data_IF_676547509012
#
_entry.id   IF_676547509012
#
_cell.length_a   1.000
_cell.length_b   1.000
_cell.length_c   1.000
_cell.angle_alpha   90.00
_cell.angle_beta   90.00
_cell.angle_gamma   90.00
#
_symmetry.space_group_name_H-M   'P 1'
#
loop_
_entity.id
_entity.type
_entity.pdbx_description
1 polymer ?
#
# COMPACT_ATOMS: atom_id res chain seq x y z
N UNK A 1 5.62 33.42 13.52
CA UNK A 1 5.36 31.99 12.83
C UNK A 1 4.25 31.94 14.05
N UNK A 2 2.67 31.37 13.67
CA UNK A 2 1.70 30.60 14.56
C UNK A 2 2.11 29.51 14.61
N UNK A 3 3.27 28.56 15.61
CA UNK A 3 3.21 27.48 15.88
C UNK A 3 1.54 26.99 15.71
N UNK A 4 0.91 26.08 15.07
CA UNK A 4 -0.14 25.50 15.10
C UNK A 4 0.27 24.71 15.79
N UNK A 5 -0.91 24.48 16.88
CA UNK A 5 -0.84 23.80 17.93
C UNK A 5 -1.44 22.15 17.39
N UNK A 6 -0.32 21.24 17.68
CA UNK A 6 -0.70 20.08 16.82
C UNK A 6 -1.73 19.82 18.28
N UNK A 7 -3.05 19.27 17.61
CA UNK A 7 -3.96 18.72 18.72
C UNK A 7 -3.90 17.39 18.66
N UNK A 8 -3.43 17.11 20.11
CA UNK A 8 -3.06 16.08 20.19
C UNK A 8 -4.89 15.23 20.61
N UNK A 9 -5.03 14.40 19.82
CA UNK A 9 -6.76 14.36 19.69
C UNK A 9 -6.74 12.37 20.21
N UNK A 10 -7.67 12.33 20.97
CA UNK A 10 -7.82 10.90 21.32
C UNK A 10 -9.08 10.66 21.35
N UNK A 11 -9.32 10.01 20.39
CA UNK A 11 -10.66 9.90 19.49
C UNK A 11 -11.17 8.46 20.02
N UNK A 12 -12.25 8.04 20.50
CA UNK A 12 -13.22 7.05 20.48
C UNK A 12 -14.59 7.12 19.64
N UNK A 13 -14.23 6.22 18.04
CA UNK A 13 -15.87 5.93 17.39
C UNK A 13 -16.15 4.62 17.94
N UNK A 14 -17.26 4.87 18.03
CA UNK A 14 -18.44 3.88 18.88
C UNK A 14 -19.36 3.65 17.33
N UNK A 15 -19.66 2.40 16.97
CA UNK A 15 -21.00 2.10 16.00
C UNK A 15 -21.16 0.75 16.14
N UNK A 16 -22.80 0.59 16.41
CA UNK A 16 -23.53 -0.64 16.49
C UNK A 16 -23.78 -1.12 14.75
N UNK A 17 -23.38 -2.11 14.73
CA UNK A 17 -23.68 -2.64 13.02
C UNK A 17 -24.25 -4.11 13.50
N UNK A 18 -25.62 -4.34 13.23
CA UNK A 18 -26.20 -5.54 12.58
C UNK A 18 -25.49 -6.15 11.93
N UNK A 19 -25.17 -7.57 11.95
CA UNK A 19 -24.19 -8.76 11.11
C UNK A 19 -25.26 -9.75 11.25
N UNK A 20 -25.91 -10.06 9.70
CA UNK A 20 -26.70 -10.81 9.41
C UNK A 20 -26.15 -12.37 9.82
N UNK A 21 -26.83 -13.49 10.13
CA UNK A 21 -26.44 -14.63 10.27
C UNK A 21 -26.33 -15.67 9.16
N UNK A 22 -26.67 -14.98 7.65
CA UNK A 22 -26.08 -15.35 6.06
C UNK A 22 -24.72 -15.09 6.23
N UNK A 23 -23.88 -14.34 7.13
CA UNK A 23 -22.17 -14.10 7.37
C UNK A 23 -21.55 -15.56 7.92
N UNK A 24 -22.28 -16.19 8.81
CA UNK A 24 -21.94 -17.17 9.60
C UNK A 24 -21.09 -18.52 9.17
N UNK A 25 -19.98 -18.16 9.14
CA UNK A 25 -18.99 -19.16 8.76
C UNK A 25 -18.34 -18.36 7.67
N UNK A 26 -18.27 -17.49 7.49
CA UNK A 26 -17.47 -16.86 6.57
C UNK A 26 -16.41 -15.80 7.54
N UNK A 27 -14.99 -15.40 6.52
CA UNK A 27 -13.73 -14.99 6.89
C UNK A 27 -14.26 -13.22 7.26
N UNK A 28 -14.11 -12.84 7.71
CA UNK A 28 -14.56 -11.76 8.15
C UNK A 28 -13.09 -10.30 8.82
N UNK A 29 -13.21 -9.61 8.14
CA UNK A 29 -12.25 -8.35 8.31
C UNK A 29 -12.37 -7.81 8.61
N UNK A 30 -12.13 -6.44 9.26
CA UNK A 30 -12.09 -4.82 9.49
C UNK A 30 -10.83 -4.05 8.49
N UNK A 31 -11.06 -3.62 7.47
CA UNK A 31 -9.76 -2.87 6.78
C UNK A 31 -10.04 -1.60 6.88
N UNK A 32 -9.36 -0.69 7.32
CA UNK A 32 -8.61 0.44 7.23
C UNK A 32 -7.82 1.15 6.09
N UNK A 33 -8.59 2.24 5.30
CA UNK A 33 -7.65 3.11 4.63
C UNK A 33 -6.80 4.10 4.88
N UNK A 34 -6.88 4.82 6.51
CA UNK A 34 -6.05 5.48 7.28
C UNK A 34 -6.63 5.38 8.39
N UNK A 35 -5.48 5.78 9.28
CA UNK A 35 -6.11 5.76 10.50
C UNK A 35 -4.68 7.06 11.56
N UNK A 36 -4.75 7.78 11.46
CA UNK A 36 -4.00 8.98 12.31
C UNK A 36 -3.76 8.90 13.73
N UNK A 37 -3.06 8.11 14.73
CA UNK A 37 -1.44 7.44 14.53
C UNK A 37 -1.80 6.15 14.97
N UNK A 38 -1.98 6.02 16.57
CA UNK A 38 -1.74 4.38 17.02
C UNK A 38 -3.59 3.96 16.85
N UNK A 39 -3.58 3.11 16.71
CA UNK A 39 -5.01 2.67 16.61
C UNK A 39 -5.17 1.49 17.44
N UNK A 40 -6.23 0.97 18.37
CA UNK A 40 -6.36 -0.25 19.13
C UNK A 40 -7.91 -0.21 18.84
N UNK A 41 -8.33 -1.20 18.29
CA UNK A 41 -9.60 -2.08 18.08
C UNK A 41 -9.86 -2.91 18.80
N UNK A 42 -11.58 -2.36 19.43
CA UNK A 42 -12.07 -3.47 20.13
C UNK A 42 -13.69 -4.07 19.64
N UNK A 43 -13.93 -5.08 19.61
CA UNK A 43 -15.28 -5.44 19.07
C UNK A 43 -16.26 -6.52 20.53
N UNK A 44 -17.24 -5.78 20.67
CA UNK A 44 -18.03 -6.50 21.78
C UNK A 44 -17.30 -6.37 22.82
N UNK A 45 -16.38 -5.44 23.37
CA UNK A 45 -15.32 -5.35 24.28
C UNK A 45 -14.79 -5.86 24.40
N UNK A 46 -14.24 -6.76 23.64
CA UNK A 46 -13.22 -7.81 23.43
C UNK A 46 -11.76 -7.00 22.67
N UNK A 47 -10.41 -6.70 23.04
CA UNK A 47 -9.39 -6.33 22.44
C UNK A 47 -8.88 -7.54 21.38
N UNK A 48 -9.15 -6.62 20.14
CA UNK A 48 -8.95 -7.28 19.03
C UNK A 48 -7.52 -7.59 17.87
N UNK A 49 -6.88 -5.92 18.17
CA UNK A 49 -5.22 -5.79 17.30
C UNK A 49 -5.39 -4.14 17.68
N UNK A 50 -4.02 -3.86 17.46
CA UNK A 50 -3.65 -2.46 17.30
C UNK A 50 -3.03 -2.38 15.98
N UNK A 51 -2.99 -1.16 15.36
CA UNK A 51 -1.60 -0.78 14.33
C UNK A 51 -1.01 0.66 14.85
N UNK A 52 0.22 0.85 14.48
CA UNK A 52 1.03 1.96 14.15
C UNK A 52 1.50 2.92 13.15
N UNK A 53 1.00 4.07 12.90
CA UNK A 53 1.16 4.08 12.04
C UNK A 53 0.24 4.75 11.11
N UNK A 54 0.20 6.36 10.88
CA UNK A 54 -0.66 7.08 10.39
C UNK A 54 -1.19 7.52 8.82
N UNK A 55 -0.29 6.53 8.35
CA UNK A 55 -0.83 6.59 6.95
C UNK A 55 -0.77 5.28 5.48
N UNK A 56 -0.70 4.41 6.46
CA UNK A 56 -0.50 3.24 5.46
C UNK A 56 -1.57 2.42 5.76
N UNK A 57 -2.41 1.64 4.90
CA UNK A 57 -3.66 0.69 4.67
C UNK A 57 -3.50 -0.50 6.45
N UNK A 58 -4.80 -0.65 7.24
CA UNK A 58 -4.06 -2.20 7.87
C UNK A 58 -5.73 -3.10 8.35
N UNK A 59 -5.70 -3.99 8.44
CA UNK A 59 -6.84 -4.71 8.79
C UNK A 59 -6.58 -5.51 10.18
N UNK A 60 -8.07 -5.86 10.24
CA UNK A 60 -7.79 -7.01 12.01
C UNK A 60 -8.55 -8.36 11.38
N UNK A 61 -8.31 -9.40 11.81
CA UNK A 61 -9.46 -10.59 11.24
C UNK A 61 -10.51 -10.07 12.46
N UNK A 62 -11.48 -10.36 12.50
CA UNK A 62 -12.69 -10.29 13.29
C UNK A 62 -13.61 -11.15 13.77
N UNK A 63 -13.41 -12.33 12.88
CA UNK A 63 -14.09 -13.49 12.19
C UNK A 63 -14.49 -14.38 13.74
N UNK A 64 -13.69 -14.21 14.80
CA UNK A 64 -13.86 -15.48 16.11
C UNK A 64 -14.41 -14.39 16.90
N UNK A 65 -14.48 -12.89 17.07
CA UNK A 65 -15.46 -11.85 17.59
C UNK A 65 -16.88 -11.40 17.33
N UNK A 66 -17.12 -11.91 16.10
CA UNK A 66 -18.41 -11.50 15.55
C UNK A 66 -19.56 -12.08 16.15
N UNK A 67 -20.26 -11.69 16.50
CA UNK A 67 -21.69 -12.42 16.86
C UNK A 67 -22.92 -12.14 15.30
N UNK A 68 -23.01 -13.23 15.11
CA UNK A 68 -23.92 -13.27 14.18
C UNK A 68 -25.35 -13.52 14.43
N UNK A 69 -26.56 -12.72 13.66
CA UNK A 69 -27.75 -12.63 13.72
C UNK A 69 -28.18 -11.24 14.70
N UNK A 70 -27.28 -10.27 15.30
CA UNK A 70 -27.34 -9.49 16.06
C UNK A 70 -26.42 -8.18 15.74
N UNK A 71 -27.17 -7.35 17.19
CA UNK A 71 -25.55 -6.01 16.89
C UNK A 71 -24.73 -6.67 17.42
N UNK A 72 -23.59 -6.09 16.80
CA UNK A 72 -22.15 -5.76 17.55
C UNK A 72 -21.31 -4.02 17.62
N UNK A 73 -20.73 -4.18 18.37
CA UNK A 73 -20.58 -2.67 18.92
C UNK A 73 -19.06 -3.01 18.72
N UNK A 74 -18.70 -2.01 17.31
CA UNK A 74 -17.48 -2.02 16.71
C UNK A 74 -16.94 -0.62 17.94
N UNK A 75 -15.71 -0.46 18.64
CA UNK A 75 -15.21 0.30 19.11
C UNK A 75 -13.53 0.67 18.87
N UNK A 76 -13.39 1.46 18.19
CA UNK A 76 -12.07 1.76 17.71
C UNK A 76 -11.61 3.26 18.52
N UNK A 77 -10.21 3.43 18.92
CA UNK A 77 -9.40 3.94 20.20
C UNK A 77 -8.60 5.02 19.26
N UNK A 78 -8.65 6.04 18.78
CA UNK A 78 -7.24 6.56 17.82
C UNK A 78 -6.76 7.76 18.70
N UNK A 79 -5.58 7.72 18.96
CA UNK A 79 -4.66 8.38 19.42
C UNK A 79 -3.37 8.96 18.43
N UNK A 80 -2.99 10.15 17.94
CA UNK A 80 -2.42 10.80 17.68
C UNK A 80 -1.41 11.78 18.73
N UNK A 81 -0.96 11.23 19.98
CA UNK A 81 -0.50 11.86 21.30
C UNK A 81 1.15 11.34 20.64
N UNK A 82 1.94 12.61 20.62
CA UNK A 82 3.20 12.38 20.33
C UNK A 82 3.98 11.40 20.98
N UNK A 83 4.22 10.27 19.84
CA UNK A 83 5.44 8.54 20.31
C UNK A 83 6.82 9.59 19.72
N UNK A 84 7.74 9.59 20.39
CA UNK A 84 8.74 9.19 19.82
C UNK A 84 9.45 8.14 18.88
N UNK A 85 8.72 6.98 18.88
CA UNK A 85 8.73 5.41 18.06
C UNK A 85 8.03 5.60 16.94
N UNK A 86 7.27 6.61 16.82
CA UNK A 86 6.47 6.33 15.10
C UNK A 86 6.72 7.47 14.10
N UNK A 87 7.05 7.68 13.58
CA UNK A 87 7.03 8.79 12.31
C UNK A 87 6.14 8.80 12.02
N UNK A 88 5.92 10.23 11.48
CA UNK A 88 6.71 11.54 11.52
C UNK A 88 7.06 11.69 12.67
N UNK A 89 8.30 12.29 13.48
CA UNK A 89 8.42 13.05 14.44
C UNK A 89 8.47 14.70 14.64
N UNK A 90 8.65 15.18 13.28
CA UNK A 90 8.25 16.69 12.99
C UNK A 90 8.55 16.97 11.65
N UNK A 91 7.96 17.81 11.51
CA UNK A 91 7.71 18.05 10.13
C UNK A 91 7.22 19.76 9.53
N UNK A 92 7.00 20.04 8.51
CA UNK A 92 6.41 21.18 8.11
C UNK A 92 5.01 21.44 7.68
N UNK A 93 4.03 19.83 7.58
CA UNK A 93 2.55 19.31 7.66
C UNK A 93 2.17 19.26 8.53
N UNK A 94 0.68 19.61 8.79
CA UNK A 94 -0.06 19.36 10.12
C UNK A 94 -0.30 17.81 10.16
N UNK A 95 -0.18 17.29 11.53
CA UNK A 95 -0.60 15.49 11.59
C UNK A 95 -1.62 15.60 12.45
N UNK A 96 -2.84 15.22 11.11
CA UNK A 96 -4.53 15.48 12.24
C UNK A 96 -4.28 14.08 12.34
N UNK A 97 -5.45 13.91 13.38
CA UNK A 97 -5.28 12.92 13.86
C UNK A 97 -6.65 12.28 13.76
N UNK A 98 -7.13 10.99 13.95
CA UNK A 98 -8.35 10.41 13.66
C UNK A 98 -8.47 9.41 12.75
N UNK A 99 -9.54 8.73 12.36
CA UNK A 99 -10.10 8.19 11.10
C UNK A 99 -10.26 9.03 10.11
N UNK A 100 -9.60 8.83 8.92
CA UNK A 100 -9.44 10.33 7.70
C UNK A 100 -9.71 9.68 6.58
N UNK A 101 -9.33 8.19 6.53
CA UNK A 101 -9.68 7.69 5.01
C UNK A 101 -11.17 6.52 5.27
N UNK A 102 -11.32 5.54 4.63
CA UNK A 102 -12.19 5.01 4.56
C UNK A 102 -12.36 3.41 5.84
N UNK A 103 -13.47 2.65 5.82
CA UNK A 103 -13.40 1.87 6.73
C UNK A 103 -14.66 0.42 6.02
N UNK A 104 -13.91 -0.45 5.97
CA UNK A 104 -14.56 -1.50 5.32
C UNK A 104 -14.98 -3.01 6.31
N UNK A 105 -16.15 -3.34 6.28
CA UNK A 105 -16.55 -4.41 6.84
C UNK A 105 -16.62 -5.03 5.78
N UNK A 106 -15.58 -6.75 5.42
CA UNK A 106 -15.01 -7.28 4.48
C UNK A 106 -15.70 -8.75 4.91
N UNK A 107 -16.40 -9.64 4.31
CA UNK A 107 -17.08 -10.67 4.27
C UNK A 107 -16.40 -11.81 3.23
N UNK A 108 -15.54 -12.55 3.16
CA UNK A 108 -14.49 -13.77 2.58
C UNK A 108 -15.37 -15.30 2.29
N UNK A 109 -14.94 -15.94 1.60
CA UNK A 109 -14.60 -17.00 1.96
C UNK A 109 -14.08 -17.55 2.57
N UNK A 110 -14.00 -18.81 3.54
CA UNK A 110 -12.86 -19.01 4.56
C UNK A 110 -11.65 -19.76 3.58
N UNK A 111 -11.67 -20.14 2.55
CA UNK A 111 -11.01 -20.35 1.48
C UNK A 111 -10.50 -19.20 0.69
N UNK A 112 -9.52 -18.28 0.51
CA UNK A 112 -9.36 -17.25 -0.18
C UNK A 112 -8.39 -16.70 -0.57
N UNK A 113 -8.04 -15.39 -1.02
CA UNK A 113 -6.75 -14.97 -1.24
C UNK A 113 -5.75 -14.07 -0.09
N UNK A 114 -5.05 -13.94 0.67
CA UNK A 114 -4.75 -13.43 1.72
C UNK A 114 -4.77 -12.06 1.61
N UNK A 115 -6.08 -11.25 2.05
CA UNK A 115 -5.69 -9.99 2.02
C UNK A 115 -5.15 -9.22 3.32
N UNK A 116 -5.25 -10.31 4.49
CA UNK A 116 -4.52 -9.63 5.68
C UNK A 116 -2.88 -9.59 5.65
N UNK A 117 -2.23 -9.60 4.62
CA UNK A 117 -1.00 -9.79 4.32
C UNK A 117 -0.47 -8.62 4.25
N UNK A 118 -0.40 -7.39 5.11
CA UNK A 118 -0.37 -5.88 5.15
C UNK A 118 -1.68 -5.15 4.53
N UNK A 119 -2.20 -5.45 4.45
CA UNK A 119 -3.91 -5.28 3.91
C UNK A 119 -3.45 -4.92 2.62
N UNK A 120 -2.38 -5.52 1.54
CA UNK A 120 -2.60 -5.83 0.90
C UNK A 120 -3.78 -6.59 -0.64
N UNK A 121 -2.89 -6.57 -1.79
CA UNK A 121 -4.48 -7.58 -2.29
C UNK A 121 -3.85 -8.89 -2.36
N UNK A 122 -3.09 -9.51 -1.84
CA UNK A 122 -2.65 -10.91 -1.11
C UNK A 122 -1.88 -11.18 -2.96
N UNK A 123 -1.86 -10.19 -3.73
CA UNK A 123 -1.05 -10.43 -5.37
C UNK A 123 -0.32 -10.03 -5.97
N UNK A 124 0.91 -10.12 -6.19
CA UNK A 124 1.92 -9.15 -6.78
C UNK A 124 2.41 -9.73 -8.01
N UNK A 125 2.40 -9.23 -8.74
CA UNK A 125 2.45 -8.93 -10.35
C UNK A 125 3.54 -8.60 -10.50
N UNK A 126 4.82 -9.23 -11.33
CA UNK A 126 6.25 -8.81 -11.49
C UNK A 126 5.88 -8.96 -13.23
N UNK A 127 7.05 -8.23 -13.96
CA UNK A 127 7.04 -8.19 -14.98
C UNK A 127 8.51 -8.30 -15.32
N UNK A 128 9.29 -9.13 -15.21
CA UNK A 128 10.46 -9.66 -15.31
C UNK A 128 11.20 -8.96 -16.78
N UNK A 129 10.37 -9.08 -17.72
CA UNK A 129 11.24 -8.96 -18.79
C UNK A 129 9.67 -7.52 -20.16
N UNK A 130 10.58 -6.83 -20.14
CA UNK A 130 9.31 -6.24 -20.73
C UNK A 130 9.82 -5.53 -22.24
N UNK A 131 9.50 -5.51 -23.51
CA UNK A 131 10.15 -5.11 -24.66
C UNK A 131 8.79 -4.44 -25.49
N UNK A 132 9.13 -3.86 -26.53
CA UNK A 132 8.20 -3.75 -27.76
C UNK A 132 7.59 -4.58 -28.08
N UNK A 133 7.95 -5.88 -28.38
CA UNK A 133 7.67 -7.06 -28.84
C UNK A 133 7.52 -8.22 -27.86
N UNK A 134 7.55 -8.23 -26.81
CA UNK A 134 6.84 -9.30 -26.72
C UNK A 134 7.21 -8.48 -24.31
N UNK A 135 6.33 -9.33 -23.48
CA UNK A 135 6.53 -9.32 -22.55
C UNK A 135 6.23 -10.32 -21.45
N UNK A 136 6.61 -10.60 -20.32
CA UNK A 136 6.95 -11.48 -19.37
C UNK A 136 6.44 -11.42 -18.17
N UNK A 137 5.05 -11.93 -18.07
CA UNK A 137 4.26 -11.50 -16.12
C UNK A 137 4.88 -12.55 -16.01
N UNK A 138 4.65 -12.73 -14.34
CA UNK A 138 4.73 -13.62 -13.02
C UNK A 138 3.26 -13.15 -12.24
N UNK A 139 2.80 -14.17 -11.77
CA UNK A 139 2.05 -13.66 -10.61
C UNK A 139 2.11 -14.23 -9.29
N UNK A 140 2.28 -13.57 -8.27
CA UNK A 140 2.47 -14.54 -6.56
C UNK A 140 1.27 -14.18 -6.24
N UNK A 141 0.28 -15.10 -5.84
CA UNK A 141 -0.98 -15.35 -5.06
C UNK A 141 -0.96 -15.95 -3.39
N UNK A 142 -1.00 -15.05 -2.54
CA UNK A 142 -1.15 -15.70 -1.31
C UNK A 142 -2.31 -16.54 -0.73
N UNK A 143 -2.35 -17.38 -0.73
CA UNK A 143 -3.63 -18.45 -0.32
C UNK A 143 -3.78 -19.02 0.81
N UNK A 144 -5.20 -18.49 1.50
CA UNK A 144 -5.69 -18.99 2.40
C UNK A 144 -6.62 -19.90 2.34
N UNK A 145 -6.24 -20.98 3.83
CA UNK A 145 -7.43 -21.80 4.06
C UNK A 145 -7.90 -21.76 5.49
N UNK A 146 -8.66 -21.04 5.95
CA UNK A 146 -9.24 -21.01 7.27
C UNK A 146 -10.14 -21.81 7.93
N UNK A 147 -11.22 -22.68 7.11
CA UNK A 147 -11.49 -24.00 7.30
C UNK A 147 -11.19 -25.34 8.26
N UNK A 148 -11.43 -25.83 8.91
CA UNK A 148 -10.83 -27.16 9.64
C UNK A 148 -10.53 -28.14 8.90
N UNK A 149 -10.88 -28.15 7.93
CA UNK A 149 -10.56 -29.45 6.30
C UNK A 149 -9.63 -28.60 5.09
N UNK A 150 -8.87 -29.85 4.80
CA UNK A 150 -7.79 -29.48 3.16
C UNK A 150 -9.15 -29.06 2.40
N UNK A 151 -8.70 -28.17 1.60
CA UNK A 151 -9.44 -27.47 0.34
C UNK A 151 -8.39 -28.24 -0.82
N UNK A 152 -9.10 -28.52 -1.40
CA UNK A 152 -8.62 -28.45 -3.28
C UNK A 152 -9.00 -27.11 -4.20
N UNK A 153 -7.92 -26.73 -4.74
CA UNK A 153 -8.64 -25.21 -5.39
C UNK A 153 -7.90 -25.31 -6.61
N UNK A 154 -8.57 -24.35 -7.79
CA UNK A 154 -7.90 -24.18 -9.13
C UNK A 154 -7.22 -22.70 -8.77
N UNK A 155 -6.40 -22.25 -8.90
CA UNK A 155 -5.99 -20.62 -9.31
C UNK A 155 -6.29 -20.41 -10.39
N UNK A 156 -6.78 -19.39 -10.94
CA UNK A 156 -6.89 -19.11 -12.41
C UNK A 156 -6.67 -17.74 -12.50
N UNK A 157 -5.66 -17.26 -13.08
CA UNK A 157 -5.02 -16.04 -13.40
C UNK A 157 -5.01 -15.62 -15.27
N UNK A 158 -6.29 -14.47 -15.11
CA UNK A 158 -7.02 -13.91 -16.24
C UNK A 158 -6.52 -12.61 -16.46
N UNK A 159 -5.52 -12.35 -17.70
CA UNK A 159 -5.48 -11.34 -18.14
C UNK A 159 -6.05 -10.84 -19.15
N UNK A 160 -7.02 -9.25 -18.74
CA UNK A 160 -7.58 -8.82 -19.88
C UNK A 160 -7.26 -7.45 -20.26
N UNK A 161 -7.54 -7.06 -21.71
CA UNK A 161 -7.28 -5.68 -22.12
C UNK A 161 -8.40 -4.33 -21.59
N UNK A 162 -7.84 -3.35 -22.18
CA UNK A 162 -8.72 -2.08 -21.59
C UNK A 162 -9.80 -2.70 -21.81
N UNK A 163 -10.76 -3.34 -23.11
CA UNK A 163 -12.23 -3.46 -23.06
C UNK A 163 -12.44 -4.47 -22.55
N UNK A 164 -12.06 -5.43 -21.61
CA UNK A 164 -12.19 -6.88 -20.71
C UNK A 164 -12.34 -8.12 -21.58
N UNK A 165 -11.80 -7.79 -22.66
CA UNK A 165 -11.48 -9.08 -23.78
C UNK A 165 -10.00 -9.73 -22.97
N UNK A 166 -10.09 -11.46 -22.69
CA UNK A 166 -9.43 -12.04 -22.06
C UNK A 166 -7.77 -12.11 -23.23
N UNK A 167 -6.85 -11.90 -22.84
CA UNK A 167 -5.29 -11.81 -23.48
C UNK A 167 -4.44 -12.96 -23.43
N UNK A 168 -4.26 -13.51 -21.87
CA UNK A 168 -3.95 -14.13 -21.83
C UNK A 168 -4.68 -15.28 -20.20
N UNK A 169 -4.46 -16.66 -20.53
CA UNK A 169 -4.69 -17.03 -19.16
C UNK A 169 -4.25 -17.99 -18.50
N UNK A 170 -4.04 -18.60 -17.19
CA UNK A 170 -3.21 -19.59 -16.62
C UNK A 170 -4.07 -20.10 -15.76
N UNK A 171 -3.73 -21.36 -15.11
CA UNK A 171 -4.19 -21.90 -14.01
C UNK A 171 -3.26 -22.93 -13.42
N UNK A 172 -3.58 -23.19 -11.74
CA UNK A 172 -2.90 -23.87 -11.18
C UNK A 172 -3.39 -24.68 -10.58
N UNK A 173 -3.66 -25.96 -9.97
CA UNK A 173 -4.46 -27.09 -9.08
C UNK A 173 -3.81 -27.01 -7.70
N UNK A 174 -3.85 -26.23 -6.21
CA UNK A 174 -3.37 -26.33 -5.80
C UNK A 174 -4.38 -27.09 -4.42
N UNK A 175 -3.57 -27.56 -3.25
CA UNK A 175 -3.95 -27.99 -2.35
C UNK A 175 -3.29 -27.55 -1.09
N UNK A 176 -4.36 -27.42 -0.41
CA UNK A 176 -4.31 -26.54 1.06
C UNK A 176 -4.69 -27.34 2.28
N UNK A 177 -3.69 -27.29 3.32
CA UNK A 177 -4.11 -28.02 4.29
C UNK A 177 -4.80 -27.11 5.39
N UNK A 178 -5.86 -27.89 6.44
CA UNK A 178 -6.68 -26.64 7.24
C UNK A 178 -5.39 -25.79 8.13
N UNK A 179 -5.79 -24.42 8.18
CA UNK A 179 -4.82 -23.20 8.74
C UNK A 179 -4.03 -22.82 8.26
N UNK A 180 -4.02 -23.26 6.66
CA UNK A 180 -2.71 -23.03 5.72
C UNK A 180 -2.24 -21.57 4.94
N UNK A 181 -1.54 -21.22 5.17
CA UNK A 181 -1.38 -19.96 4.27
C UNK A 181 -0.21 -20.17 3.59
N UNK A 182 -0.28 -20.29 1.73
CA UNK A 182 0.52 -20.91 0.99
C UNK A 182 0.50 -19.62 -0.05
N UNK A 183 1.80 -19.96 -0.53
CA UNK A 183 2.58 -18.40 -1.91
C UNK A 183 2.01 -19.93 -2.93
N UNK A 184 1.47 -19.40 -4.07
CA UNK A 184 1.40 -19.90 -5.38
C UNK A 184 2.38 -19.10 -6.26
N UNK A 185 2.42 -19.23 -7.29
CA UNK A 185 3.68 -18.41 -8.39
C UNK A 185 3.41 -18.88 -9.39
N UNK A 186 2.67 -18.00 -9.85
CA UNK A 186 2.42 -18.59 -11.82
C UNK A 186 3.62 -18.86 -12.53
N UNK A 187 3.44 -20.11 -13.85
CA UNK A 187 4.31 -19.83 -14.75
C UNK A 187 4.26 -18.76 -15.50
N UNK A 188 5.59 -18.37 -16.21
CA UNK A 188 5.68 -17.07 -16.74
C UNK A 188 4.63 -17.13 -17.89
N UNK A 189 3.74 -15.74 -17.94
CA UNK A 189 2.91 -15.45 -19.23
C UNK A 189 3.67 -14.73 -19.79
N UNK A 190 3.76 -15.46 -20.74
CA UNK A 190 4.12 -14.56 -22.52
C UNK A 190 2.79 -13.68 -22.55
N UNK A 191 3.18 -12.00 -23.04
CA UNK A 191 2.12 -11.61 -23.94
C UNK A 191 3.22 -10.85 -25.34
N UNK A 192 2.70 -11.19 -26.53
CA UNK A 192 3.37 -10.99 -27.23
C UNK A 192 2.56 -9.50 -28.23
N UNK A 193 3.53 -8.73 -28.69
CA UNK A 193 3.06 -7.43 -29.22
C UNK A 193 2.24 -6.70 -27.78
N UNK A 194 2.81 -6.12 -26.82
CA UNK A 194 1.98 -6.00 -25.77
C UNK A 194 1.88 -4.28 -26.06
N UNK A 195 0.77 -3.88 -25.51
CA UNK A 195 0.78 -2.18 -25.55
C UNK A 195 1.31 -1.85 -24.06
N UNK A 196 2.22 -1.08 -24.04
CA UNK A 196 2.85 -0.32 -23.04
C UNK A 196 1.86 0.67 -22.29
N UNK A 197 2.21 0.59 -20.80
CA UNK A 197 2.16 1.64 -20.44
C UNK A 197 3.19 2.69 -20.24
N UNK A 198 2.74 4.05 -20.74
CA UNK A 198 3.42 5.62 -21.14
C UNK A 198 3.12 6.31 -20.65
N UNK A 199 3.74 8.02 -20.33
CA UNK A 199 3.29 8.42 -19.68
C UNK A 199 2.18 9.30 -20.80
N UNK A 200 2.28 9.09 -22.33
CA UNK A 200 1.26 9.46 -23.02
C UNK A 200 0.21 8.67 -23.28
N UNK A 201 0.54 7.96 -23.10
CA UNK A 201 -0.69 6.56 -23.43
C UNK A 201 -0.61 5.45 -22.37
N UNK A 202 -1.10 5.62 -21.61
CA UNK A 202 -1.32 4.67 -20.26
C UNK A 202 -1.78 4.15 -20.26
N UNK A 203 -2.14 3.03 -21.16
CA UNK A 203 -2.78 1.84 -21.54
C UNK A 203 -2.51 0.32 -20.29
N UNK A 204 -3.53 0.24 -19.82
CA UNK A 204 -3.56 -0.61 -19.04
C UNK A 204 -4.24 -2.05 -18.74
N UNK A 205 -3.92 -3.08 -18.20
CA UNK A 205 -4.34 -4.51 -18.53
C UNK A 205 -4.91 -4.81 -16.98
N UNK A 206 -5.76 -5.39 -16.82
CA UNK A 206 -6.40 -6.23 -15.78
C UNK A 206 -6.80 -7.37 -15.62
N UNK A 207 -5.34 -7.78 -14.39
CA UNK A 207 -5.22 -9.11 -13.68
C UNK A 207 -6.80 -9.94 -12.90
N UNK A 208 -7.50 -10.76 -13.55
CA UNK A 208 -8.67 -11.21 -12.12
C UNK A 208 -7.48 -12.55 -11.57
N UNK A 209 -7.33 -12.53 -10.40
CA UNK A 209 -7.12 -13.68 -10.06
C UNK A 209 -8.11 -14.17 -9.19
N UNK A 210 -8.15 -15.37 -9.24
CA UNK A 210 -9.52 -16.15 -9.04
C UNK A 210 -9.31 -17.71 -8.23
N UNK A 211 -10.48 -18.17 -7.23
CA UNK A 211 -9.86 -18.80 -7.09
C UNK A 211 -11.29 -19.77 -7.23
N UNK A 212 -11.41 -20.90 -7.54
CA UNK A 212 -12.10 -21.89 -7.82
C UNK A 212 -12.13 -22.94 -6.82
N UNK A 213 -13.19 -23.77 -6.52
CA UNK A 213 -13.26 -24.79 -5.78
C UNK A 213 -13.36 -26.17 -6.99
N UNK A 214 -12.37 -26.68 -6.73
CA UNK A 214 -11.72 -27.74 -7.88
C UNK A 214 -12.56 -29.08 -8.53
N UNK A 215 -14.08 -28.88 -7.52
CA UNK A 215 -14.54 -30.49 -7.82
C UNK A 215 -15.32 -29.43 -8.37
N UNK A 216 -16.33 -28.59 -7.98
CA UNK A 216 -17.70 -28.12 -7.92
C UNK A 216 -17.49 -26.85 -8.96
N UNK A 217 -16.40 -26.20 -9.20
CA UNK A 217 -15.88 -25.03 -10.18
C UNK A 217 -16.63 -23.51 -9.61
N UNK A 218 -17.09 -23.83 -8.42
CA UNK A 218 -17.82 -22.68 -8.12
C UNK A 218 -16.84 -21.75 -7.83
N UNK A 219 -17.09 -20.23 -7.71
CA UNK A 219 -15.73 -18.87 -7.36
C UNK A 219 -15.81 -19.33 -6.10
N UNK A 220 -15.03 -19.21 -5.27
CA UNK A 220 -14.39 -18.93 -3.83
C UNK A 220 -14.49 -16.87 -3.45
N UNK A 221 -13.35 -17.12 -4.58
CA UNK A 221 -12.74 -15.25 -4.48
C UNK A 221 -12.09 -15.03 -5.65
N UNK A 222 -11.69 -13.92 -5.88
CA UNK A 222 -11.41 -12.89 -6.49
C UNK A 222 -10.89 -11.89 -6.20
N UNK A 223 -9.92 -11.22 -6.86
CA UNK A 223 -9.07 -9.88 -6.42
C UNK A 223 -8.51 -9.57 -8.07
N UNK A 224 -8.78 -8.02 -7.82
CA UNK A 224 -8.87 -7.70 -9.20
C UNK A 224 -7.30 -6.86 -9.28
N UNK A 225 -6.36 -6.86 -9.81
CA UNK A 225 -5.02 -5.48 -10.07
C UNK A 225 -4.78 -5.24 -11.32
N UNK A 226 -4.42 -3.74 -11.36
CA UNK A 226 -4.11 -3.39 -12.72
C UNK A 226 -2.72 -3.83 -13.15
N UNK A 227 -2.52 -3.80 -14.23
CA UNK A 227 -1.05 -4.54 -15.30
C UNK A 227 -0.41 -3.26 -16.08
N UNK A 228 0.40 -2.10 -15.96
CA UNK A 228 0.71 -1.71 -16.91
C UNK A 228 2.02 -2.09 -17.34
N UNK A 229 2.73 -2.69 -18.24
CA UNK A 229 3.40 -3.38 -18.97
C UNK A 229 4.54 -2.05 -19.12
N UNK A 230 5.06 -1.95 -18.49
CA UNK A 230 6.96 -0.84 -18.84
C UNK A 230 8.04 -1.12 -18.63
N UNK A 231 8.93 -0.72 -19.05
CA UNK A 231 10.71 -0.66 -18.81
C UNK A 231 11.21 0.50 -18.30
N UNK A 232 11.57 0.83 -17.78
CA UNK A 232 12.50 2.19 -16.90
C UNK A 232 14.13 2.47 -16.89
N UNK A 233 14.39 3.53 -16.80
CA UNK A 233 15.76 3.68 -16.03
C UNK A 233 16.08 5.10 -15.72
N UNK A 234 16.75 5.23 -14.79
CA UNK A 234 17.41 6.61 -14.71
C UNK A 234 18.62 6.24 -15.16
N UNK A 235 19.04 7.26 -15.87
CA UNK A 235 20.50 7.76 -15.86
C UNK A 235 21.49 8.34 -15.33
N UNK A 236 22.26 8.63 -15.02
CA UNK A 236 23.53 9.35 -14.22
C UNK A 236 23.37 10.70 -14.60
N UNK A 237 23.93 10.98 -16.39
CA UNK A 237 23.88 11.30 -17.44
C UNK A 237 23.16 12.43 -17.95
N UNK A 238 22.44 10.65 -18.44
CA UNK A 238 20.97 11.08 -19.50
C UNK A 238 19.35 11.28 -19.07
N UNK A 239 19.44 11.21 -17.75
CA UNK A 239 18.30 11.22 -16.99
C UNK A 239 17.31 9.86 -16.93
N UNK A 240 16.26 10.39 -17.63
CA UNK A 240 15.12 9.13 -17.03
C UNK A 240 14.76 8.88 -18.59
N UNK A 241 14.48 7.64 -18.46
CA UNK A 241 14.15 6.96 -19.94
C UNK A 241 13.11 6.02 -19.07
N UNK A 242 11.61 5.89 -20.31
CA UNK A 242 10.46 5.18 -20.33
C UNK A 242 10.69 4.62 -21.49
N UNK A 243 10.31 3.20 -21.40
CA UNK A 243 10.05 2.34 -22.73
C UNK A 243 11.32 2.63 -23.76
N UNK A 244 12.43 3.03 -23.32
CA UNK A 244 13.59 3.22 -24.53
C UNK A 244 13.37 4.69 -24.82
N UNK A 245 12.54 5.44 -24.46
CA UNK A 245 12.20 6.95 -24.57
C UNK A 245 12.81 7.87 -23.23
N UNK A 246 13.99 8.87 -23.73
CA UNK A 246 14.33 9.93 -22.98
C UNK A 246 13.08 10.90 -22.36
N UNK A 247 13.14 10.52 -21.45
CA UNK A 247 11.37 11.44 -20.65
C UNK A 247 12.12 12.84 -20.01
N UNK A 248 11.55 13.74 -19.85
CA UNK A 248 11.92 14.95 -18.33
C UNK A 248 10.43 14.31 -17.43
N UNK A 249 11.12 14.77 -16.77
CA UNK A 249 10.21 14.60 -15.51
C UNK A 249 9.66 16.23 -15.04
N UNK A 250 8.20 16.51 -15.10
CA UNK A 250 7.86 18.11 -14.54
C UNK A 250 6.74 17.39 -13.77
N UNK A 251 7.16 17.62 -12.60
CA UNK A 251 5.31 17.49 -11.87
C UNK A 251 5.94 18.67 -10.50
N UNK A 252 4.68 17.96 -9.51
CA UNK A 252 5.36 18.29 -7.87
C UNK A 252 5.25 17.67 -6.93
N UNK A 253 5.20 18.16 -5.73
CA UNK A 253 5.10 17.46 -3.90
C UNK A 253 3.44 17.67 -4.19
N UNK A 254 3.18 16.67 -3.11
CA UNK A 254 2.16 16.92 -2.64
C UNK A 254 1.57 16.47 -1.38
N UNK A 255 0.86 17.42 -0.82
CA UNK A 255 0.38 16.84 0.89
C UNK A 255 -1.13 16.46 0.84
N UNK A 256 -1.66 16.00 1.52
CA UNK A 256 -3.33 15.54 1.08
C UNK A 256 -4.20 16.23 2.21
N UNK A 257 -4.11 17.41 2.84
CA UNK A 257 -4.60 18.21 3.66
C UNK A 257 -5.45 19.63 2.82
N UNK A 258 -6.67 19.80 3.21
CA UNK A 258 -7.46 20.94 2.39
C UNK A 258 -7.71 21.82 3.48
N UNK A 259 -7.70 23.36 3.37
CA UNK A 259 -8.00 24.05 4.23
C UNK A 259 -9.52 24.04 4.79
N UNK A 260 -9.67 23.93 6.25
CA UNK A 260 -10.97 23.72 6.82
C UNK A 260 -11.50 22.13 6.83
N UNK A 261 -11.01 21.15 6.04
CA UNK A 261 -11.19 19.98 6.00
C UNK A 261 -10.04 19.02 6.66
N UNK A 262 -8.64 19.23 6.47
CA UNK A 262 -7.52 18.69 7.09
C UNK A 262 -7.36 17.03 6.05
N UNK A 263 -7.23 16.36 6.90
CA UNK A 263 -6.87 15.25 5.65
C UNK A 263 -8.09 14.35 5.44
N UNK A 264 -9.21 14.83 6.16
CA UNK A 264 -10.46 13.76 5.76
C UNK A 264 -11.03 14.31 4.29
N UNK A 265 -11.04 13.81 3.80
CA UNK A 265 -11.29 14.42 2.15
C UNK A 265 -11.70 13.47 1.69
N UNK A 266 -12.82 14.03 0.87
CA UNK A 266 -13.48 12.74 0.08
C UNK A 266 -12.66 12.65 -1.60
N UNK A 267 -12.59 11.27 -2.26
CA UNK A 267 -11.97 10.91 -3.22
C UNK A 267 -12.09 12.14 -4.54
N UNK A 268 -13.04 12.75 -4.73
CA UNK A 268 -13.03 13.51 -6.16
C UNK A 268 -12.11 15.26 -5.17
N UNK A 269 -11.93 15.35 -4.29
CA UNK A 269 -11.01 16.18 -4.16
C UNK A 269 -9.60 15.67 -4.85
N UNK A 270 -9.13 14.32 -4.61
CA UNK A 270 -7.84 14.02 -4.32
C UNK A 270 -7.42 13.68 -5.86
N UNK A 271 -8.91 13.26 -6.75
CA UNK A 271 -8.88 13.18 -8.04
C UNK A 271 -9.09 14.67 -8.75
N UNK A 272 -9.20 15.44 -8.09
CA UNK A 272 -9.29 17.26 -9.18
C UNK A 272 -8.03 17.32 -8.77
N UNK A 273 -7.06 17.33 -7.93
CA UNK A 273 -5.33 17.30 -7.40
C UNK A 273 -4.94 17.21 -8.69
N UNK A 274 -5.21 15.55 -9.19
CA UNK A 274 -4.07 15.09 -9.82
C UNK A 274 -4.73 15.50 -11.23
N UNK A 275 -6.30 15.49 -11.66
CA UNK A 275 -6.28 16.11 -12.80
C UNK A 275 -5.31 17.48 -13.17
N UNK A 276 -5.99 18.44 -12.20
CA UNK A 276 -4.80 20.03 -12.63
C UNK A 276 -3.32 19.65 -12.54
N UNK A 277 -2.86 19.00 -12.05
CA UNK A 277 -1.61 18.19 -11.99
C UNK A 277 -1.18 17.74 -13.74
N UNK A 278 -2.35 17.33 -14.00
CA UNK A 278 -2.66 16.87 -15.66
C UNK A 278 -2.61 18.01 -16.39
N UNK A 279 -3.52 18.80 -16.31
CA UNK A 279 -4.21 20.30 -16.94
C UNK A 279 -2.46 20.99 -17.37
N UNK A 280 -1.87 21.16 -15.72
CA UNK A 280 -0.19 21.89 -16.18
C UNK A 280 0.58 21.47 -16.76
N UNK A 281 0.02 20.51 -17.90
CA UNK A 281 1.32 19.50 -18.36
C UNK A 281 1.74 18.50 -17.46
N UNK A 282 1.95 18.52 -16.50
CA UNK A 282 2.80 17.99 -15.15
C UNK A 282 2.21 15.83 -15.74
N UNK A 283 3.74 14.93 -15.32
CA UNK A 283 3.84 13.85 -15.72
C UNK A 283 4.81 13.28 -14.27
N UNK A 284 4.88 13.45 -13.15
CA UNK A 284 5.45 13.73 -12.33
C UNK A 284 4.81 13.92 -10.72
N UNK A 285 4.36 12.96 -9.61
CA UNK A 285 3.93 13.41 -8.72
C UNK A 285 4.78 12.55 -7.66
N UNK A 286 5.32 13.67 -7.19
CA UNK A 286 6.24 13.11 -5.62
C UNK A 286 5.28 13.09 -4.39
N UNK A 287 4.55 11.65 -4.07
CA UNK A 287 3.37 11.37 -3.08
C UNK A 287 4.29 11.61 -1.69
N UNK A 288 4.09 12.59 -0.96
CA UNK A 288 5.56 13.19 -0.06
C UNK A 288 4.13 13.79 1.15
N UNK A 289 4.77 13.44 2.21
CA UNK A 289 6.02 12.46 2.66
C UNK A 289 5.47 11.70 3.01
N UNK A 290 4.11 10.45 2.75
CA UNK A 290 3.50 9.38 3.00
C UNK A 290 2.89 8.89 2.15
N UNK A 291 2.33 7.73 2.08
CA UNK A 291 1.91 6.79 1.31
C UNK A 291 0.50 7.70 1.59
N UNK A 292 -0.58 8.28 0.64
CA UNK A 292 -1.66 9.18 0.23
C UNK A 292 -2.93 8.07 -0.13
N UNK A 293 -3.95 8.74 -0.13
CA UNK A 293 -5.21 8.17 -0.29
C UNK A 293 -5.18 7.10 -1.23
N UNK A 294 -5.40 5.92 -2.14
CA UNK A 294 -5.51 4.73 -2.86
C UNK A 294 -6.01 5.30 -3.99
N UNK A 295 -6.79 6.86 -4.58
CA UNK A 295 -7.69 6.91 -5.10
C UNK A 295 -6.38 7.82 -6.24
N UNK A 296 -5.65 8.45 -4.96
CA UNK A 296 -4.19 8.98 -5.93
C UNK A 296 -3.33 8.54 -7.25
N UNK A 297 -3.17 6.90 -6.57
CA UNK A 297 -2.10 6.05 -6.83
C UNK A 297 -2.99 5.65 -8.05
N UNK A 298 -3.91 5.26 -8.28
CA UNK A 298 -5.04 5.00 -9.22
C UNK A 298 -5.38 6.10 -10.17
N UNK A 299 -5.75 7.06 -10.07
CA UNK A 299 -5.63 8.31 -11.04
C UNK A 299 -3.64 8.73 -11.90
N UNK A 300 -2.94 8.35 -11.26
CA UNK A 300 -1.64 8.28 -11.84
C UNK A 300 -1.56 7.11 -12.38
N UNK A 301 -2.39 5.88 -12.39
CA UNK A 301 -1.80 5.23 -13.81
C UNK A 301 -3.21 5.34 -14.16
N UNK A 302 -3.82 5.99 -14.01
CA UNK A 302 -4.81 6.47 -15.48
C UNK A 302 -4.68 7.51 -16.51
N UNK A 303 -4.05 8.58 -16.11
CA UNK A 303 -3.11 9.60 -16.54
C UNK A 303 -1.64 9.47 -16.90
N UNK A 304 -1.17 8.82 -16.92
CA UNK A 304 0.32 8.32 -17.10
C UNK A 304 0.80 9.08 -16.08
N UNK A 305 1.06 9.42 -14.62
CA UNK A 305 1.70 9.94 -14.59
C UNK A 305 2.70 9.26 -13.16
N UNK A 306 3.93 9.43 -13.60
CA UNK A 306 5.25 8.63 -12.86
C UNK A 306 5.21 9.48 -11.41
N UNK A 307 5.50 8.20 -10.44
CA UNK A 307 5.12 8.63 -9.18
C UNK A 307 6.55 8.03 -8.27
N UNK A 308 6.56 9.32 -7.02
CA UNK A 308 7.79 8.42 -5.75
C UNK A 308 6.48 8.17 -4.91
N UNK A 309 6.65 7.49 -4.32
CA UNK A 309 6.06 7.30 -2.90
C UNK A 309 7.05 6.88 -1.45
N UNK A 310 6.59 7.44 -0.14
CA UNK A 310 7.56 7.40 0.49
C UNK A 310 6.65 7.58 2.02
N UNK A 311 7.64 6.31 2.95
CA UNK A 311 7.46 6.61 4.24
C UNK A 311 7.34 7.99 5.07
N UNK A 312 6.91 8.05 6.31
CA UNK A 312 7.29 9.36 6.91
C UNK A 312 8.14 9.63 7.85
N UNK A 313 9.24 9.13 7.40
CA UNK A 313 10.52 9.19 8.22
C UNK A 313 11.20 10.51 7.82
N UNK A 314 10.92 11.55 8.51
CA UNK A 314 11.09 13.18 7.85
C UNK A 314 11.56 14.11 8.90
N UNK A 315 12.51 14.59 8.69
CA UNK A 315 13.51 15.39 9.90
C UNK A 315 14.40 15.25 10.56
N UNK A 316 13.97 13.80 11.51
CA UNK A 316 14.68 13.14 12.30
C UNK A 316 14.09 11.75 12.83
N UNK A 317 15.09 11.28 13.21
CA UNK A 317 14.71 9.72 13.97
C UNK A 317 15.13 10.27 15.57
N UNK A 318 14.55 8.84 16.05
CA UNK A 318 14.70 8.11 17.17
C UNK A 318 15.60 7.46 17.39
N UNK A 319 16.71 7.22 18.57
CA UNK A 319 17.86 6.45 18.64
C UNK A 319 17.17 5.18 19.18
N UNK A 320 16.17 4.20 19.01
CA UNK A 320 15.65 3.11 19.41
C UNK A 320 15.18 2.35 18.66
N UNK A 321 15.41 1.26 19.33
CA UNK A 321 14.84 -0.15 18.46
C UNK A 321 13.56 -0.23 17.85
N UNK A 322 12.32 0.11 18.56
CA UNK A 322 11.08 0.31 18.17
C UNK A 322 11.14 1.25 17.43
N UNK A 323 11.80 2.19 17.30
CA UNK A 323 11.15 3.28 15.88
C UNK A 323 12.20 2.56 14.74
N UNK A 324 12.81 2.31 14.83
CA UNK A 324 13.62 1.23 13.79
C UNK A 324 12.40 0.13 13.22
N UNK A 325 11.68 -0.50 13.70
CA UNK A 325 11.00 -1.44 13.50
C UNK A 325 9.76 -1.22 13.01
N UNK A 326 8.85 0.08 13.74
CA UNK A 326 7.79 0.40 13.38
C UNK A 326 7.82 1.53 11.98
N UNK A 327 9.11 2.00 11.61
CA UNK A 327 9.84 1.95 10.23
C UNK A 327 9.67 1.47 8.96
N UNK A 328 10.11 -0.16 9.43
CA UNK A 328 10.41 -1.22 8.59
C UNK A 328 9.21 -1.49 8.28
N UNK A 329 8.40 -1.86 9.38
CA UNK A 329 6.55 -2.05 9.62
C UNK A 329 6.00 -1.18 8.31
N UNK A 330 6.28 -0.02 8.23
CA UNK A 330 5.56 1.17 7.20
C UNK A 330 6.11 0.64 5.81
N UNK A 331 7.26 0.75 5.79
CA UNK A 331 8.13 0.47 4.72
C UNK A 331 7.56 -1.12 3.79
N UNK A 332 7.34 -2.11 4.55
CA UNK A 332 6.59 -3.65 3.96
C UNK A 332 5.32 -2.73 3.53
N UNK A 333 4.67 -2.70 4.18
CA UNK A 333 3.38 -1.50 4.14
C UNK A 333 3.27 -1.13 3.03
N UNK A 334 3.55 -0.14 2.39
CA UNK A 334 3.90 1.05 1.46
C UNK A 334 4.24 0.19 0.24
N UNK A 335 5.38 -0.45 0.37
CA UNK A 335 5.32 -1.84 -0.82
C UNK A 335 4.87 -2.48 -1.06
N UNK A 336 4.05 -3.64 -0.42
CA UNK A 336 3.11 -4.53 -0.25
C UNK A 336 1.73 -3.99 -1.17
N UNK A 337 1.46 -3.00 -0.51
CA UNK A 337 0.13 -2.27 -0.68
C UNK A 337 -0.47 -1.59 -2.16
N UNK A 338 0.88 -0.98 -2.82
CA UNK A 338 1.01 -0.01 -3.94
C UNK A 338 1.88 -1.04 -4.76
N UNK A 339 2.05 -2.56 -4.90
CA UNK A 339 3.28 -3.04 -5.31
C UNK A 339 2.86 -3.04 -6.90
N UNK A 340 1.50 -3.50 -7.04
CA UNK A 340 1.47 -3.59 -8.42
C UNK A 340 0.50 -2.29 -9.36
N UNK A 341 0.94 -0.91 -8.56
CA UNK A 341 0.79 0.25 -9.46
C UNK A 341 2.11 0.85 -10.39
N UNK A 342 1.44 0.58 -11.63
CA UNK A 342 2.17 0.89 -12.55
C UNK A 342 2.92 2.27 -12.51
N UNK A 343 2.21 3.22 -12.20
CA UNK A 343 3.05 4.71 -12.14
C UNK A 343 3.99 4.71 -11.11
N UNK A 344 4.13 3.68 -10.25
CA UNK A 344 5.13 3.87 -9.01
C UNK A 344 6.63 3.50 -9.59
N UNK A 345 7.52 4.22 -9.69
CA UNK A 345 8.67 4.21 -10.08
C UNK A 345 10.27 4.29 -9.09
N UNK A 346 9.79 4.86 -8.10
CA UNK A 346 10.85 4.95 -6.92
C UNK A 346 9.71 4.89 -5.49
N UNK A 347 9.97 4.62 -4.46
CA UNK A 347 10.25 3.86 -3.20
C UNK A 347 10.71 5.53 -2.27
N UNK A 348 10.26 6.16 -1.86
CA UNK A 348 11.09 6.79 -0.95
C UNK A 348 11.39 6.95 0.58
N UNK A 349 12.47 6.46 1.49
CA UNK A 349 12.34 5.86 2.40
C UNK A 349 13.08 7.24 3.74
N UNK A 350 13.32 7.87 3.50
CA UNK A 350 13.38 9.83 3.94
C UNK A 350 14.19 11.08 3.65
N UNK A 351 13.24 11.27 3.95
CA UNK A 351 13.20 12.96 3.89
C UNK A 351 13.84 14.17 4.84
N UNK A 352 14.73 14.68 4.03
CA UNK A 352 15.67 15.79 5.06
C UNK A 352 16.05 15.22 6.50
N UNK A 353 16.71 14.05 6.59
CA UNK A 353 16.85 13.64 8.09
C UNK A 353 17.78 14.19 9.09
N UNK A 354 18.50 14.91 8.51
CA UNK A 354 19.82 16.58 9.39
C UNK A 354 18.79 17.81 9.81
N UNK A 355 17.76 17.82 8.51
CA UNK A 355 16.95 19.23 9.55
C UNK A 355 17.04 19.62 10.31
N UNK A 356 16.96 18.66 12.00
CA UNK A 356 16.71 19.12 13.21
C UNK A 356 17.55 18.39 13.83
N UNK A 357 18.71 18.32 13.81
CA UNK A 357 19.68 17.06 14.84
C UNK A 357 19.42 17.44 16.49
N UNK A 358 19.17 16.38 17.14
CA UNK A 358 19.13 16.69 18.58
C UNK A 358 20.14 16.93 19.43
N UNK A 359 21.60 16.99 18.50
CA UNK A 359 22.73 16.92 19.20
C UNK A 359 23.70 18.34 18.16
N UNK A 360 24.88 18.67 18.38
CA UNK A 360 25.61 19.95 17.46
C UNK A 360 26.86 19.03 17.38
N UNK A 361 26.98 18.41 18.39
CA UNK A 361 28.89 18.18 18.48
C UNK A 361 28.90 16.78 19.40
N UNK A 362 30.56 16.23 19.20
CA UNK A 362 30.72 15.89 20.14
C UNK A 362 30.02 13.80 19.63
N UNK A 363 30.30 12.58 21.11
CA UNK A 363 30.21 11.16 20.92
C UNK A 363 28.35 11.11 20.46
N UNK A 364 27.73 11.92 20.93
CA UNK A 364 26.45 12.01 20.78
C UNK A 364 25.94 12.18 19.44
N UNK A 365 26.31 13.23 18.94
CA UNK A 365 26.16 13.32 17.45
C UNK A 365 26.66 12.22 16.23
N UNK A 366 27.92 11.58 16.77
CA UNK A 366 28.51 10.19 16.19
C UNK A 366 26.99 9.44 16.23
N UNK A 367 26.83 9.50 17.34
CA UNK A 367 26.56 7.62 17.55
C UNK A 367 24.86 8.42 17.20
N UNK A 368 24.30 9.35 16.99
CA UNK A 368 22.96 9.72 15.76
C UNK A 368 23.04 9.70 14.83
N UNK A 369 23.83 10.09 13.83
CA UNK A 369 24.88 9.58 12.63
C UNK A 369 24.69 7.99 12.42
N UNK A 370 25.53 7.25 13.23
CA UNK A 370 25.60 6.15 13.10
C UNK A 370 24.10 5.04 13.07
N UNK A 371 23.41 5.58 13.97
CA UNK A 371 22.02 5.11 14.12
C UNK A 371 20.83 5.01 13.05
N UNK A 372 21.03 6.75 12.45
CA UNK A 372 20.54 7.40 11.17
C UNK A 372 20.87 6.32 9.90
N UNK A 373 22.26 6.21 10.37
CA UNK A 373 22.65 4.73 8.74
C UNK A 373 22.18 3.73 9.13
N UNK A 374 22.24 3.00 10.45
CA UNK A 374 21.41 1.61 10.61
C UNK A 374 19.95 1.94 10.26
N UNK A 375 19.22 3.24 10.13
CA UNK A 375 17.47 3.25 10.01
C UNK A 375 17.76 3.17 8.24
N UNK A 376 18.72 4.15 7.92
CA UNK A 376 18.63 3.78 5.98
C UNK A 376 19.15 2.78 5.01
N UNK A 377 20.21 2.13 6.25
CA UNK A 377 20.02 1.01 5.56
C UNK A 377 19.69 -0.29 5.48
N UNK A 378 18.53 -0.17 6.94
CA UNK A 378 17.60 -1.22 7.15
C UNK A 378 16.57 -1.18 6.30
N UNK A 379 15.55 0.31 5.70
CA UNK A 379 14.75 0.92 5.31
C UNK A 379 15.34 0.35 3.76
N UNK A 380 16.47 0.59 3.00
CA UNK A 380 16.64 0.37 1.87
C UNK A 380 16.46 -1.19 1.60
N UNK A 381 17.26 -1.92 2.29
CA UNK A 381 17.29 -2.98 2.27
C UNK A 381 16.04 -3.94 2.24
N UNK A 382 15.02 -3.57 3.45
CA UNK A 382 13.73 -4.28 2.98
C UNK A 382 12.90 -3.81 2.00
N UNK A 383 12.56 -2.53 1.75
CA UNK A 383 12.16 -1.99 0.17
C UNK A 383 13.18 -2.74 -0.62
N UNK A 384 14.30 -2.90 -1.19
CA UNK A 384 14.78 -4.37 -1.96
C UNK A 384 14.69 -5.20 -2.06
N UNK A 385 14.19 -6.09 -0.70
CA UNK A 385 13.80 -7.41 -0.43
C UNK A 385 12.51 -7.38 -1.08
N UNK A 386 11.26 -6.58 -0.34
CA UNK A 386 10.18 -6.45 -0.75
C UNK A 386 10.00 -6.37 -2.35
N UNK A 387 10.16 -5.25 -2.96
CA UNK A 387 10.39 -4.88 -4.76
C UNK A 387 11.64 -4.60 -4.91
N UNK A 388 12.54 -5.52 -5.57
CA UNK A 388 13.93 -5.27 -6.15
C UNK A 388 13.70 -4.45 -7.83
N UNK A 389 12.55 -4.14 -8.43
CA UNK A 389 12.10 -4.13 -9.63
C UNK A 389 12.60 -2.42 -9.68
N UNK A 390 12.25 -2.00 -8.83
CA UNK A 390 11.99 0.11 -8.34
C UNK A 390 12.68 0.46 -7.79
N UNK A 391 13.67 1.65 -8.19
CA UNK A 391 14.47 2.62 -7.66
C UNK A 391 14.55 3.26 -6.26
N UNK A 392 15.10 3.33 -5.27
CA UNK A 392 14.98 3.46 -3.64
C UNK A 392 15.48 4.97 -3.69
N UNK A 393 14.84 6.33 -3.16
CA UNK A 393 15.60 7.37 -2.86
C UNK A 393 15.58 7.82 -2.06
N UNK A 394 16.55 8.56 -1.07
CA UNK A 394 16.37 9.17 0.34
C UNK A 394 16.47 10.92 -0.49
N UNK A 395 15.49 11.76 -0.27
CA UNK A 395 15.88 13.24 -0.07
C UNK A 395 16.45 14.10 0.98
N UNK A 396 17.69 14.75 0.52
CA UNK A 396 18.88 15.45 1.17
C UNK A 396 18.35 16.87 1.36
N UNK A 397 18.55 17.20 2.41
CA UNK A 397 18.62 18.93 2.04
C UNK A 397 20.18 19.05 2.77
N UNK A 398 20.91 20.15 1.80
CA UNK A 398 22.04 20.72 1.95
C UNK A 398 22.09 21.90 3.17
#
# INVERSE_FOLDING_TARGET
SRRQRQMCIRDRYRKQLFVDKSQEGRQAVIYFEGANQEVRFYLNGQFVGEHKGGYTRFCFDITSHLRYGQENLFTIYVNNVYNPNIPPLSADFTFFGGIYRDVYLQFMNPVHIATNDYASSGVYIRTPEVNNSAASVEITTLLTNNTLQPAEIRVENVICDADGKEVKKTHAEIKLASGETKTDISKKIKIDSPRLWDIDDPYRYMVYTRILDKKKGTLLDEVVNPLGLRWFKFDSEKGFFLNGKGRKLIGTARHQDYFQKGNALRDELHVQDVLLLKEMGGNFLRVSHYPQDPVIMEMCDKLGIVTSVEIPVVIAVTETEEFLQNSVEMAKEMVRQDFNRPSVMIWGYMNEIFLRRPYTEGKQLEDYYRFTEKVARALEATIREEDPSRYTMMAYHN
#
